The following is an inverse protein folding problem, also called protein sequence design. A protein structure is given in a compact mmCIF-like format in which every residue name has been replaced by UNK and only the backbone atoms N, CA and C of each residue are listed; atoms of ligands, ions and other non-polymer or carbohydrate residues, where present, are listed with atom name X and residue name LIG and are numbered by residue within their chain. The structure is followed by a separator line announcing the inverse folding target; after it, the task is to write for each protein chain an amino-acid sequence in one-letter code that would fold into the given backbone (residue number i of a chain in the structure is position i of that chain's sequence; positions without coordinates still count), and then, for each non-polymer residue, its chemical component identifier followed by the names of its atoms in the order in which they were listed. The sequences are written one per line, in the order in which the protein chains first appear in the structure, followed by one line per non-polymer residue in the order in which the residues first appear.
data_IF_286645104419
#
_entry.id   IF_286645104419
#
_cell.length_a   1.000
_cell.length_b   1.000
_cell.length_c   1.000
_cell.angle_alpha   90.00
_cell.angle_beta   90.00
_cell.angle_gamma   90.00
#
_symmetry.space_group_name_H-M   'P 1'
#
loop_
_entity.id
_entity.type
_entity.pdbx_description
1 polymer ?
#
# COMPACT_ATOMS: atom_id res chain seq x y z
N UNK A 1 5.78 -5.62 14.04
CA UNK A 1 5.23 -4.90 15.17
C UNK A 1 4.68 -3.88 14.56
N UNK A 2 3.74 -3.99 15.30
CA UNK A 2 2.85 -2.86 14.75
C UNK A 2 3.16 -1.40 14.73
N UNK A 3 4.76 -1.45 14.10
CA UNK A 3 5.12 -0.20 14.14
C UNK A 3 4.49 0.34 12.82
N UNK A 4 3.79 -0.23 11.90
CA UNK A 4 3.36 0.36 10.92
C UNK A 4 1.93 0.86 11.12
N UNK A 5 1.53 2.51 10.67
CA UNK A 5 0.25 2.35 11.06
C UNK A 5 -0.71 2.17 9.84
N UNK A 6 -1.86 1.96 10.02
CA UNK A 6 -2.86 1.83 8.73
C UNK A 6 -4.02 2.86 9.25
N UNK A 7 -3.98 3.84 8.82
CA UNK A 7 -5.40 3.97 9.14
C UNK A 7 -6.23 4.49 8.14
N UNK A 8 -7.62 4.77 8.74
CA UNK A 8 -8.92 4.64 7.45
C UNK A 8 -9.00 5.81 7.16
N UNK A 9 -9.02 6.30 6.02
CA UNK A 9 -8.82 7.59 5.52
C UNK A 9 -10.17 8.02 5.22
N UNK A 10 -11.19 7.32 5.09
CA UNK A 10 -12.09 7.98 5.03
C UNK A 10 -13.25 8.44 6.25
N UNK A 11 -13.87 9.13 6.66
CA UNK A 11 -14.86 9.67 7.83
C UNK A 11 -15.95 9.63 7.79
N UNK A 12 -16.40 8.99 6.33
CA UNK A 12 -17.75 8.76 6.49
C UNK A 12 -17.87 7.36 6.12
N UNK A 13 -19.54 7.00 5.72
CA UNK A 13 -19.20 5.40 5.47
C UNK A 13 -19.52 5.05 4.32
N UNK A 14 -18.93 5.57 3.61
CA UNK A 14 -18.85 5.13 2.05
C UNK A 14 -17.85 3.92 2.34
N UNK A 15 -18.54 2.89 1.32
CA UNK A 15 -18.00 1.62 0.97
C UNK A 15 -17.56 1.85 -0.27
N UNK A 16 -15.97 1.32 -0.59
CA UNK A 16 -15.37 0.75 -1.86
C UNK A 16 -16.21 0.11 -2.53
N UNK A 17 -16.53 0.06 -4.39
CA UNK A 17 -17.21 -0.75 -4.19
C UNK A 17 -16.08 -1.79 -5.28
N UNK A 18 -14.91 -1.06 -5.26
CA UNK A 18 -14.00 -2.01 -6.22
C UNK A 18 -12.53 -1.82 -5.23
N UNK A 19 -11.88 -2.94 -5.21
CA UNK A 19 -10.45 -2.91 -5.06
C UNK A 19 -9.81 -1.82 -5.64
N UNK A 20 -8.68 -1.53 -4.97
CA UNK A 20 -8.26 0.15 -5.67
C UNK A 20 -6.75 0.29 -5.11
N UNK A 21 -5.64 0.26 -6.06
CA UNK A 21 -4.44 0.32 -5.46
C UNK A 21 -4.38 1.94 -6.17
N UNK A 22 -4.11 3.04 -5.31
CA UNK A 22 -3.71 4.50 -5.57
C UNK A 22 -2.27 4.43 -5.66
N UNK A 23 -2.12 5.94 -6.43
CA UNK A 23 -0.37 6.18 -7.02
C UNK A 23 0.35 6.67 -5.62
N UNK A 24 1.32 6.40 -5.44
CA UNK A 24 1.65 6.76 -3.88
C UNK A 24 1.66 7.94 -4.10
N UNK A 25 1.66 9.44 -2.95
CA UNK A 25 1.51 10.95 -2.99
C UNK A 25 2.14 11.20 -1.63
N UNK A 26 3.64 11.92 -1.89
CA UNK A 26 3.78 12.63 -3.12
C UNK A 26 4.92 11.58 -3.75
N UNK A 27 4.76 11.88 -4.80
CA UNK A 27 5.95 10.91 -5.70
C UNK A 27 6.38 11.80 -6.56
N UNK A 28 7.84 11.88 -7.30
CA UNK A 28 8.63 11.46 -6.17
C UNK A 28 8.66 11.94 -5.08
N UNK A 29 9.16 11.18 -3.94
CA UNK A 29 9.24 11.39 -2.53
C UNK A 29 10.26 11.43 -2.14
N UNK A 30 10.75 11.81 -0.55
CA UNK A 30 11.84 12.52 -0.60
C UNK A 30 11.55 12.55 1.71
N UNK A 31 11.97 11.38 1.94
CA UNK A 31 11.93 10.08 2.12
C UNK A 31 10.78 9.20 2.25
N UNK A 32 9.44 10.17 2.42
CA UNK A 32 8.66 9.61 2.96
C UNK A 32 7.23 9.63 2.20
N UNK A 33 6.54 8.75 2.13
CA UNK A 33 5.31 8.82 0.92
C UNK A 33 3.78 7.88 1.53
N UNK A 34 2.97 8.12 1.40
CA UNK A 34 1.66 7.61 1.35
C UNK A 34 1.36 6.51 0.52
N UNK A 35 1.06 5.83 0.65
CA UNK A 35 -0.01 4.25 0.07
C UNK A 35 -1.35 3.86 0.33
N UNK A 36 -2.16 4.37 -0.69
CA UNK A 36 -3.70 4.29 -0.40
C UNK A 36 -3.95 3.25 -1.00
N UNK A 37 -4.74 2.46 -0.30
CA UNK A 37 -5.97 1.15 -1.12
C UNK A 37 -7.37 1.25 -0.63
N UNK A 38 -7.98 0.75 -1.48
CA UNK A 38 -9.24 0.73 -0.99
C UNK A 38 -9.64 -0.99 -1.24
N UNK A 39 -10.85 -1.63 -0.29
CA UNK A 39 -10.20 -2.70 0.10
C UNK A 39 -12.05 -2.70 -0.01
N UNK A 40 -13.01 -3.56 -1.01
CA UNK A 40 -14.75 -3.67 -1.05
C UNK A 40 -15.01 -4.16 -0.24
N UNK A 41 -16.53 -4.57 -0.23
CA UNK A 41 -16.66 -5.47 1.29
C UNK A 41 -17.00 -6.78 0.00
N UNK A 42 -16.43 -7.49 1.41
CA UNK A 42 -16.66 -9.53 1.02
C UNK A 42 -17.00 -9.84 1.80
N UNK A 43 -17.55 -10.92 1.81
CA UNK A 43 -18.59 -12.01 2.44
C UNK A 43 -18.09 -11.69 4.28
N UNK A 44 -18.35 -10.81 4.86
CA UNK A 44 -18.43 -11.26 6.28
C UNK A 44 -16.86 -11.30 6.71
N UNK A 45 -15.88 -12.02 6.38
CA UNK A 45 -14.53 -12.11 6.61
C UNK A 45 -13.49 -11.21 6.40
N UNK A 46 -12.37 -11.07 6.92
CA UNK A 46 -11.79 -9.91 6.57
C UNK A 46 -10.95 -10.59 5.38
N UNK A 47 -10.27 -9.81 4.39
CA UNK A 47 -9.55 -10.00 3.19
C UNK A 47 -7.58 -9.84 3.52
N UNK A 48 -7.67 -11.07 3.37
CA UNK A 48 -5.50 -10.96 3.27
C UNK A 48 -4.95 -9.83 2.49
N UNK A 49 -4.53 -9.54 3.21
CA UNK A 49 -3.71 -7.73 1.96
C UNK A 49 -2.47 -8.10 2.23
N UNK A 50 -1.37 -7.96 1.33
CA UNK A 50 -0.42 -7.83 1.46
C UNK A 50 0.04 -6.64 0.61
N UNK A 51 1.09 -5.72 1.10
CA UNK A 51 1.63 -5.25 0.39
C UNK A 51 3.02 -5.10 0.34
N UNK A 52 3.82 -4.85 -0.75
CA UNK A 52 5.52 -5.05 -0.50
C UNK A 52 5.86 -4.55 -1.60
N UNK A 53 7.27 -4.08 -1.13
CA UNK A 53 8.31 -3.16 -2.05
C UNK A 53 9.05 -4.05 -2.54
N UNK A 54 9.26 -3.61 -4.00
CA UNK A 54 10.51 -4.57 -4.97
C UNK A 54 11.30 -3.20 -5.08
N UNK A 55 12.56 -3.91 -6.25
CA UNK A 55 13.15 -2.76 -6.50
C UNK A 55 12.92 -3.11 -7.89
N UNK A 56 13.96 -2.58 -8.87
CA UNK A 56 13.94 -2.76 -10.52
C UNK A 56 13.85 -4.13 -10.99
N UNK A 57 14.92 -4.75 -9.67
CA UNK A 57 15.33 -6.03 -10.59
C UNK A 57 13.65 -7.49 -9.98
N UNK A 58 12.76 -6.43 -9.38
CA UNK A 58 11.86 -7.64 -9.26
C UNK A 58 12.17 -7.82 -7.53
N UNK A 59 13.09 -7.44 -6.87
CA UNK A 59 13.65 -8.29 -5.59
C UNK A 59 12.67 -7.52 -4.59
N UNK A 60 12.21 -8.42 -4.04
CA UNK A 60 11.51 -8.36 -2.45
C UNK A 60 12.20 -7.09 -1.42
N UNK A 61 12.23 -5.81 -1.12
CA UNK A 61 13.01 -5.14 -0.45
C UNK A 61 12.29 -4.98 1.20
N UNK A 62 10.55 -5.46 0.73
CA UNK A 62 10.17 -4.87 2.22
C UNK A 62 8.66 -5.72 1.96
N UNK A 63 8.01 -5.70 2.86
CA UNK A 63 6.92 -6.14 3.16
C UNK A 63 6.04 -4.97 4.09
N UNK A 64 5.74 -4.04 3.45
CA UNK A 64 5.04 -3.02 4.38
C UNK A 64 3.72 -3.47 5.24
N UNK A 65 2.72 -4.12 4.47
CA UNK A 65 1.84 -4.73 5.54
C UNK A 65 1.34 -6.08 5.07
N UNK A 66 1.12 -7.68 6.13
CA UNK A 66 0.11 -8.80 5.81
C UNK A 66 -0.42 -8.90 7.03
N UNK A 67 -1.79 -9.09 6.35
CA UNK A 67 -2.74 -9.22 7.40
C UNK A 67 -4.17 -9.53 6.83
N UNK A 68 -4.76 -9.36 7.80
CA UNK A 68 -6.55 -9.43 7.16
C UNK A 68 -6.90 -8.02 7.83
N UNK A 69 -8.05 -7.59 6.50
CA UNK A 69 -8.53 -6.16 6.85
C UNK A 69 -9.75 -6.23 6.33
N UNK A 70 -10.81 -5.62 7.25
CA UNK A 70 -12.31 -5.06 6.64
C UNK A 70 -12.45 -4.53 5.27
N UNK A 71 -13.39 -4.45 4.95
CA UNK A 71 -13.86 -3.29 3.88
C UNK A 71 -13.21 -1.81 4.42
N UNK A 72 -12.75 -1.25 3.70
CA UNK A 72 -12.60 0.23 3.76
C UNK A 72 -11.58 0.72 3.24
N UNK A 73 -11.26 2.41 3.00
CA UNK A 73 -10.24 2.75 2.52
C UNK A 73 -8.90 2.98 3.44
N UNK A 74 -7.72 2.40 3.60
CA UNK A 74 -6.46 2.22 4.22
C UNK A 74 -5.32 3.13 3.43
N UNK A 75 -4.69 3.71 4.11
CA UNK A 75 -3.52 4.53 3.60
C UNK A 75 -2.01 3.94 4.55
N UNK A 76 -1.16 3.65 4.16
CA UNK A 76 0.09 3.28 4.74
C UNK A 76 1.15 3.97 4.49
N UNK A 77 1.95 4.48 5.71
CA UNK A 77 2.78 5.62 4.84
C UNK A 77 4.74 4.81 5.09
N UNK A 78 5.30 5.30 4.03
CA UNK A 78 6.39 4.42 4.06
C UNK A 78 7.63 5.26 3.70
N UNK A 79 8.57 4.96 4.57
CA UNK A 79 9.39 5.89 4.68
C UNK A 79 10.90 4.97 3.92
N UNK A 80 11.42 5.93 3.27
CA UNK A 80 12.49 5.16 2.37
C UNK A 80 13.77 5.76 2.53
N UNK A 81 13.84 6.19 3.84
CA UNK A 81 15.51 7.16 4.36
C UNK A 81 16.84 5.85 3.93
N UNK A 82 16.58 4.48 3.96
CA UNK A 82 17.55 3.67 3.86
C UNK A 82 17.60 3.40 2.42
N UNK A 83 17.03 3.77 1.49
CA UNK A 83 17.02 3.27 0.52
C UNK A 83 17.42 4.31 -0.67
N UNK A 84 18.87 3.72 -1.61
CA UNK A 84 19.03 4.42 -2.51
C UNK A 84 18.08 5.57 -3.55
N UNK A 85 18.04 6.34 -3.98
CA UNK A 85 17.18 6.76 -4.89
C UNK A 85 17.47 6.24 -6.58
N UNK A 86 15.81 6.47 -6.98
CA UNK A 86 15.63 5.69 -7.78
C UNK A 86 14.27 5.28 -8.30
N UNK A 87 13.97 4.15 -8.56
CA UNK A 87 12.69 3.90 -9.03
C UNK A 87 12.49 2.19 -8.32
N UNK A 88 11.19 2.21 -7.93
CA UNK A 88 10.51 0.88 -6.99
C UNK A 88 9.22 0.68 -7.17
N UNK A 89 8.62 -0.12 -6.93
CA UNK A 89 7.43 -0.67 -7.36
C UNK A 89 6.62 -1.12 -6.24
N UNK A 90 5.59 -1.32 -6.03
CA UNK A 90 5.00 -1.81 -4.74
C UNK A 90 3.38 -2.34 -5.32
N UNK A 91 3.18 -3.78 -4.55
CA UNK A 91 2.69 -4.29 -5.15
C UNK A 91 1.63 -5.01 -4.18
N UNK A 92 0.09 -4.24 -4.39
CA UNK A 92 -0.81 -4.90 -3.18
C UNK A 92 -1.77 -6.50 -3.94
N UNK A 93 -1.50 -7.54 -2.89
CA UNK A 93 -2.81 -8.56 -3.15
C UNK A 93 -2.99 -8.62 -2.03
N UNK A 94 -4.77 -8.47 -2.66
CA UNK A 94 -5.54 -8.83 -1.90
C UNK A 94 -6.64 -9.58 -2.06
N UNK A 95 -7.06 -11.02 -1.67
CA UNK A 95 -7.82 -11.67 -1.98
C UNK A 95 -7.29 -12.17 -3.27
N UNK A 96 -8.18 -12.15 -4.38
CA UNK A 96 -7.78 -12.36 -6.16
C UNK A 96 -7.40 -11.47 -6.20
N UNK A 97 -7.07 -10.19 -5.69
CA UNK A 97 -6.78 -8.92 -6.43
C UNK A 97 -5.35 -8.77 -6.55
N UNK A 98 -5.12 -8.07 -7.01
CA UNK A 98 -3.27 -7.69 -7.74
C UNK A 98 -3.35 -6.36 -8.33
N UNK A 99 -2.14 -5.60 -7.78
CA UNK A 99 -2.03 -4.54 -8.62
C UNK A 99 -0.29 -3.66 -8.23
N UNK A 100 0.28 -3.55 -8.95
CA UNK A 100 1.43 -2.93 -8.77
C UNK A 100 1.75 -1.15 -9.67
N UNK A 101 2.10 -0.70 -8.60
CA UNK A 101 2.48 0.60 -9.11
C UNK A 101 3.54 1.22 -8.68
N UNK A 102 4.49 2.28 -9.71
CA UNK A 102 5.98 2.68 -9.66
C UNK A 102 6.12 4.23 -8.47
N UNK A 103 7.03 3.71 -8.03
CA UNK A 103 7.19 5.17 -7.13
C UNK A 103 8.78 5.34 -7.55
N UNK A 104 9.26 6.64 -7.29
CA UNK A 104 10.26 6.95 -7.25
C UNK A 104 10.88 8.25 -6.13
N UNK A 105 11.76 7.31 -5.62
CA UNK A 105 12.81 7.98 -4.39
C UNK A 105 14.06 9.07 -5.34
N UNK A 106 13.68 10.42 -4.33
CA UNK A 106 14.70 11.11 -4.92
C UNK A 106 15.50 11.89 -3.76
N UNK A 107 16.55 11.41 -3.27
CA UNK A 107 17.80 12.14 -2.03
C UNK A 107 17.87 13.43 -2.53
#
# INVERSE_FOLDING_TARGET
PCSQVIGIVHNNIEIPENFRLYQNYPNPFNPVTKIRFDLPEQNNTGINVMLVIFDVTGREIKVLYNGDYKTGSYEVDFNASELPSGVYYYRLTAGNYSDVKKMVVLK
#
